data_IF_618474155946
#
_entry.id   IF_618474155946
#
_cell.length_a   1.000
_cell.length_b   1.000
_cell.length_c   1.000
_cell.angle_alpha   90.00
_cell.angle_beta   90.00
_cell.angle_gamma   90.00
#
_symmetry.space_group_name_H-M   'P 1'
#
loop_
_entity.id
_entity.type
_entity.pdbx_description
1 polymer ?
#
# COMPACT_ATOMS: atom_id res chain seq x y z
N UNK A 1 -46.86 -23.24 10.79
CA UNK A 1 -47.67 -22.44 9.87
C UNK A 1 -48.96 -21.76 10.89
N UNK A 2 -48.81 -20.61 10.37
CA UNK A 2 -49.80 -19.20 11.39
C UNK A 2 -51.47 -19.51 10.24
N UNK A 3 -52.54 -19.51 10.83
CA UNK A 3 -53.86 -20.01 10.10
C UNK A 3 -54.19 -18.39 10.16
N UNK A 4 -54.60 -17.87 8.80
CA UNK A 4 -55.35 -16.84 8.21
C UNK A 4 -56.87 -16.50 9.11
N UNK A 5 -56.94 -15.53 9.97
CA UNK A 5 -58.76 -15.44 9.99
C UNK A 5 -59.40 -14.58 9.30
N UNK A 6 -59.82 -15.32 8.83
CA UNK A 6 -61.13 -14.60 7.72
C UNK A 6 -61.81 -13.60 8.98
N UNK A 7 -61.79 -12.72 8.85
CA UNK A 7 -62.81 -11.97 9.67
C UNK A 7 -64.27 -11.93 8.37
N UNK A 8 -65.65 -12.17 8.93
CA UNK A 8 -66.41 -12.12 8.15
C UNK A 8 -67.04 -10.96 8.50
N UNK A 9 -67.44 -9.77 7.92
CA UNK A 9 -68.33 -8.63 7.83
C UNK A 9 -69.60 -9.13 7.88
N UNK A 10 -70.22 -8.76 8.85
CA UNK A 10 -71.85 -8.91 8.87
C UNK A 10 -71.96 -7.53 8.55
N UNK A 11 -72.45 -7.28 7.15
CA UNK A 11 -72.96 -5.86 6.46
C UNK A 11 -74.76 -5.93 6.86
N UNK A 12 -75.30 -5.35 7.43
CA UNK A 12 -76.55 -4.87 7.88
C UNK A 12 -76.58 -4.16 7.16
N UNK A 13 -77.82 -4.55 5.97
CA UNK A 13 -78.28 -3.46 5.58
C UNK A 13 -79.52 -2.88 5.89
N UNK A 14 -79.17 -1.73 6.30
CA UNK A 14 -80.65 -0.68 6.57
C UNK A 14 -80.14 0.54 5.76
N UNK A 15 -80.12 0.61 4.66
CA UNK A 15 -80.43 1.60 3.41
C UNK A 15 -81.20 2.98 3.39
N UNK A 16 -80.57 4.38 3.53
CA UNK A 16 -81.58 5.41 3.61
C UNK A 16 -82.08 5.61 2.30
N UNK A 17 -83.69 5.54 2.03
CA UNK A 17 -84.09 5.86 1.29
C UNK A 17 -83.18 6.93 0.19
N UNK A 18 -82.60 7.07 -1.20
CA UNK A 18 -82.21 8.15 -1.93
C UNK A 18 -83.46 8.15 -2.84
N UNK A 19 -83.66 9.83 -2.57
CA UNK A 19 -84.63 10.66 -3.47
C UNK A 19 -83.28 11.00 -4.70
N UNK A 20 -84.08 10.48 -5.87
CA UNK A 20 -83.58 10.55 -7.08
C UNK A 20 -82.88 12.06 -7.62
N UNK A 21 -82.71 12.60 -6.41
CA UNK A 21 -81.84 14.01 -7.02
C UNK A 21 -80.26 13.53 -6.61
N UNK A 22 -80.35 12.72 -5.93
CA UNK A 22 -78.77 12.20 -5.49
C UNK A 22 -77.33 11.18 -6.35
N UNK A 23 -78.29 10.52 -7.47
CA UNK A 23 -78.00 9.53 -8.25
C UNK A 23 -77.13 10.74 -9.23
N UNK A 24 -76.96 11.70 -9.63
CA UNK A 24 -75.89 12.24 -10.43
C UNK A 24 -74.94 12.80 -9.94
N UNK A 25 -74.57 13.15 -8.45
CA UNK A 25 -73.45 13.70 -7.71
C UNK A 25 -72.44 12.53 -7.36
N UNK A 26 -72.92 12.06 -6.98
CA UNK A 26 -72.29 11.16 -6.04
C UNK A 26 -71.62 9.64 -6.92
N UNK A 27 -72.12 9.41 -7.77
CA UNK A 27 -71.04 8.53 -8.90
C UNK A 27 -70.08 9.46 -9.44
N UNK A 28 -70.39 10.19 -9.47
CA UNK A 28 -69.14 11.50 -10.45
C UNK A 28 -67.99 11.63 -9.43
N UNK A 29 -68.26 11.64 -8.44
CA UNK A 29 -67.36 12.53 -7.18
C UNK A 29 -66.68 10.73 -6.64
N UNK A 30 -67.79 9.41 -6.64
CA UNK A 30 -66.61 8.27 -6.44
C UNK A 30 -65.48 8.25 -7.28
N UNK A 31 -66.08 8.64 -8.91
CA UNK A 31 -65.54 7.98 -10.04
C UNK A 31 -63.86 9.49 -9.84
N UNK A 32 -63.93 9.89 -9.33
CA UNK A 32 -62.99 11.39 -9.42
C UNK A 32 -62.16 10.53 -8.32
N UNK A 33 -62.20 10.00 -7.07
CA UNK A 33 -61.93 9.67 -6.17
C UNK A 33 -60.99 8.35 -6.26
N UNK A 34 -61.74 7.54 -7.44
CA UNK A 34 -61.34 6.32 -7.66
C UNK A 34 -59.46 6.61 -8.63
N UNK A 35 -60.30 7.32 -9.45
CA UNK A 35 -59.47 8.10 -10.59
C UNK A 35 -57.93 8.71 -9.50
N UNK A 36 -58.19 9.32 -8.83
CA UNK A 36 -56.65 9.93 -7.48
C UNK A 36 -56.22 8.78 -6.97
N UNK A 37 -57.10 7.83 -6.90
CA UNK A 37 -56.38 6.25 -6.08
C UNK A 37 -56.03 5.47 -7.04
N UNK A 38 -56.22 5.35 -8.42
CA UNK A 38 -55.92 4.62 -9.43
C UNK A 38 -54.30 5.37 -9.88
N UNK A 39 -54.27 6.74 -9.92
CA UNK A 39 -53.52 7.06 -10.43
C UNK A 39 -52.14 7.35 -8.82
N UNK A 40 -52.53 7.36 -7.97
CA UNK A 40 -51.48 7.24 -6.59
C UNK A 40 -51.24 5.70 -7.04
N UNK A 41 -51.76 4.59 -7.08
CA UNK A 41 -51.11 3.53 -7.09
C UNK A 41 -50.14 3.44 -7.98
N UNK A 42 -50.86 3.98 -9.59
CA UNK A 42 -50.16 3.55 -10.82
C UNK A 42 -48.34 4.63 -10.17
N UNK A 43 -48.12 5.60 -9.30
CA UNK A 43 -46.89 6.08 -9.41
C UNK A 43 -46.57 4.81 -8.32
N UNK A 44 -47.26 4.76 -7.31
CA UNK A 44 -46.15 3.88 -6.42
C UNK A 44 -45.76 2.67 -7.06
N UNK A 45 -46.29 2.24 -8.32
CA UNK A 45 -45.66 0.99 -8.62
C UNK A 45 -44.71 1.23 -9.49
N UNK A 46 -44.69 2.23 -10.52
CA UNK A 46 -43.90 3.27 -11.09
C UNK A 46 -42.59 3.27 -10.24
N UNK A 47 -43.01 3.46 -8.78
CA UNK A 47 -41.60 4.30 -8.19
C UNK A 47 -41.00 2.66 -7.63
N UNK A 48 -41.21 2.01 -7.25
CA UNK A 48 -41.11 0.77 -7.16
C UNK A 48 -40.01 -0.38 -8.07
N UNK A 49 -40.97 -0.12 -9.44
CA UNK A 49 -39.59 -0.60 -10.51
C UNK A 49 -39.35 0.20 -10.78
N UNK A 50 -39.22 1.64 -10.65
CA UNK A 50 -38.08 2.58 -11.05
C UNK A 50 -36.60 1.66 -9.54
N UNK A 51 -36.85 1.82 -8.12
CA UNK A 51 -36.11 1.61 -7.44
C UNK A 51 -35.41 -0.23 -7.75
N UNK A 52 -36.49 -1.03 -8.01
CA UNK A 52 -35.93 -2.29 -8.23
C UNK A 52 -35.03 -2.43 -9.61
N UNK A 53 -35.35 -1.15 -10.24
CA UNK A 53 -34.23 -1.38 -11.51
C UNK A 53 -32.69 -0.83 -11.37
N UNK A 54 -32.97 0.34 -10.25
CA UNK A 54 -31.54 1.39 -9.61
C UNK A 54 -30.81 0.64 -9.01
N UNK A 55 -31.65 -0.77 -7.87
CA UNK A 55 -30.78 -1.39 -7.08
C UNK A 55 -29.85 -2.44 -8.24
N UNK A 56 -30.41 -3.03 -9.20
CA UNK A 56 -30.38 -4.17 -9.70
C UNK A 56 -29.18 -3.50 -10.77
N UNK A 57 -29.21 -1.87 -11.48
CA UNK A 57 -27.91 -1.50 -11.69
C UNK A 57 -27.36 -1.04 -11.08
N UNK A 58 -27.51 -1.01 -10.26
CA UNK A 58 -26.05 -0.54 -9.21
C UNK A 58 -25.45 -1.55 -8.70
N UNK A 59 -25.67 -2.78 -8.70
CA UNK A 59 -25.70 -4.10 -7.80
C UNK A 59 -24.21 -4.78 -9.26
N UNK A 60 -25.05 -4.50 -10.28
CA UNK A 60 -24.20 -4.55 -12.00
C UNK A 60 -22.92 -4.16 -11.85
N UNK A 61 -22.80 -3.02 -11.62
CA UNK A 61 -22.23 -1.36 -11.40
C UNK A 61 -20.68 -2.03 -10.41
N UNK A 62 -21.67 -2.85 -9.52
CA UNK A 62 -20.55 -3.29 -7.92
C UNK A 62 -19.70 -4.63 -8.73
N UNK A 63 -20.57 -5.77 -9.06
CA UNK A 63 -20.27 -6.96 -9.67
C UNK A 63 -18.80 -6.60 -10.86
N UNK A 64 -19.01 -5.59 -11.47
CA UNK A 64 -18.19 -5.15 -12.65
C UNK A 64 -16.84 -4.52 -11.79
N UNK A 65 -17.01 -3.59 -11.10
CA UNK A 65 -16.22 -2.58 -10.65
C UNK A 65 -15.09 -3.03 -9.46
N UNK A 66 -16.09 -4.63 -8.52
CA UNK A 66 -14.61 -5.02 -8.22
C UNK A 66 -13.72 -5.98 -8.50
N UNK A 67 -14.12 -6.72 -9.56
CA UNK A 67 -12.57 -7.46 -10.51
C UNK A 67 -11.93 -6.42 -11.31
N UNK A 68 -12.66 -5.49 -11.48
CA UNK A 68 -11.58 -4.55 -12.04
C UNK A 68 -10.73 -3.63 -11.25
N UNK A 69 -10.66 -3.94 -9.78
CA UNK A 69 -10.32 -2.87 -8.86
C UNK A 69 -8.96 -4.01 -8.04
N UNK A 70 -9.51 -5.34 -8.26
CA UNK A 70 -8.35 -6.72 -8.12
C UNK A 70 -7.88 -6.59 -9.66
N UNK A 71 -8.30 -6.42 -10.37
CA UNK A 71 -6.78 -6.00 -11.71
C UNK A 71 -5.72 -5.43 -11.69
N UNK A 72 -6.60 -3.64 -11.43
CA UNK A 72 -6.01 -2.61 -11.34
C UNK A 72 -4.55 -2.89 -9.77
N UNK A 73 -5.05 -3.54 -8.95
CA UNK A 73 -4.13 -3.70 -7.55
C UNK A 73 -3.28 -4.91 -7.97
N UNK A 74 -3.10 -6.13 -9.28
CA UNK A 74 -2.47 -6.87 -9.52
C UNK A 74 -1.49 -6.48 -10.79
N UNK A 75 -1.54 -5.09 -11.25
CA UNK A 75 -0.91 -4.77 -12.30
C UNK A 75 0.20 -4.54 -12.48
N UNK A 76 1.35 -5.02 -13.38
CA UNK A 76 2.84 -4.89 -13.34
C UNK A 76 3.18 -3.08 -13.35
N UNK A 77 2.14 -2.26 -14.15
CA UNK A 77 2.74 -0.98 -14.45
C UNK A 77 1.61 -0.14 -13.13
N UNK A 78 1.32 -0.32 -12.24
CA UNK A 78 0.60 0.18 -11.09
C UNK A 78 0.82 1.29 -10.74
N UNK A 79 2.30 1.37 -10.87
CA UNK A 79 2.90 2.90 -10.43
C UNK A 79 2.95 4.00 -11.26
N UNK A 80 2.46 3.65 -12.74
CA UNK A 80 2.28 4.55 -13.66
C UNK A 80 1.51 5.41 -13.38
N UNK A 81 1.84 6.45 -13.87
CA UNK A 81 1.22 8.10 -13.74
C UNK A 81 -0.80 8.29 -14.70
N UNK A 82 -0.57 6.83 -15.48
CA UNK A 82 -1.49 6.67 -16.35
C UNK A 82 -2.77 5.59 -15.41
N UNK A 83 -2.19 5.17 -14.49
CA UNK A 83 -2.82 3.90 -14.13
C UNK A 83 -4.27 4.37 -13.46
N UNK A 84 -4.30 5.17 -12.46
CA UNK A 84 -5.23 5.73 -12.08
C UNK A 84 -6.55 6.75 -12.85
N UNK A 85 -5.69 7.65 -13.89
CA UNK A 85 -6.69 8.24 -14.84
C UNK A 85 -7.25 6.82 -15.89
N UNK A 86 -6.61 5.24 -15.97
CA UNK A 86 -7.18 4.90 -17.00
C UNK A 86 -8.22 3.89 -16.14
N UNK A 87 -8.00 3.70 -14.89
CA UNK A 87 -8.63 3.04 -13.81
C UNK A 87 -10.19 3.91 -14.13
N UNK A 88 -10.32 5.28 -13.64
CA UNK A 88 -11.57 6.03 -13.50
C UNK A 88 -12.39 6.18 -14.77
N UNK A 89 -11.23 5.77 -15.90
CA UNK A 89 -11.99 6.19 -17.50
C UNK A 89 -12.75 4.66 -17.75
N UNK A 90 -12.54 3.71 -16.97
CA UNK A 90 -12.69 2.51 -17.47
C UNK A 90 -14.52 2.25 -16.76
N UNK A 91 -14.38 2.87 -15.25
CA UNK A 91 -15.22 2.85 -14.20
C UNK A 91 -16.11 4.21 -15.11
N UNK A 92 -15.87 4.59 -15.37
CA UNK A 92 -17.22 6.20 -16.09
C UNK A 92 -17.14 5.06 -17.07
N UNK A 93 -16.97 4.11 -17.73
CA UNK A 93 -17.50 3.68 -19.50
C UNK A 93 -18.76 3.05 -18.28
N UNK A 94 -18.43 2.20 -17.97
CA UNK A 94 -19.58 1.46 -17.07
C UNK A 94 -20.87 2.04 -16.35
N UNK A 95 -19.86 3.25 -15.86
CA UNK A 95 -21.51 3.80 -15.72
C UNK A 95 -22.27 4.71 -16.35
N UNK A 96 -21.74 5.28 -17.69
CA UNK A 96 -22.60 5.48 -19.05
C UNK A 96 -23.24 4.29 -19.27
N UNK A 97 -22.89 3.26 -19.51
CA UNK A 97 -23.48 2.08 -20.00
C UNK A 97 -24.48 1.58 -19.70
N UNK A 98 -24.59 1.63 -17.53
CA UNK A 98 -25.75 1.14 -16.97
C UNK A 98 -27.14 2.70 -17.03
N UNK A 99 -26.55 3.58 -16.81
CA UNK A 99 -27.13 4.56 -16.62
C UNK A 99 -28.32 4.42 -18.29
N UNK A 100 -27.46 4.32 -19.28
CA UNK A 100 -28.32 3.96 -20.96
C UNK A 100 -29.29 2.96 -20.72
N UNK A 101 -28.93 1.94 -19.92
CA UNK A 101 -29.98 0.74 -20.10
C UNK A 101 -31.04 1.18 -19.00
N UNK A 102 -30.87 1.92 -17.96
CA UNK A 102 -32.19 2.72 -17.23
C UNK A 102 -33.31 3.15 -17.79
N UNK A 103 -34.42 2.63 -17.61
CA UNK A 103 -35.54 2.73 -18.83
C UNK A 103 -36.59 3.80 -17.45
N UNK A 104 -36.52 4.01 -16.25
CA UNK A 104 -37.08 4.92 -15.50
C UNK A 104 -37.42 6.50 -15.84
N UNK A 105 -37.86 7.19 -15.51
CA UNK A 105 -38.20 8.56 -15.34
C UNK A 105 -36.55 9.24 -14.93
N UNK A 106 -36.65 10.58 -15.68
CA UNK A 106 -35.76 11.61 -15.62
C UNK A 106 -35.00 11.76 -13.98
N UNK A 107 -35.51 11.63 -13.39
CA UNK A 107 -35.74 11.73 -11.55
C UNK A 107 -34.79 10.53 -11.29
N UNK A 108 -35.69 9.40 -11.71
CA UNK A 108 -34.86 8.18 -11.20
C UNK A 108 -33.80 7.90 -11.93
N UNK A 109 -33.35 8.39 -13.06
CA UNK A 109 -32.42 8.56 -13.80
C UNK A 109 -31.12 9.37 -13.17
N UNK A 110 -31.53 10.33 -12.80
CA UNK A 110 -30.57 11.32 -11.87
C UNK A 110 -29.86 10.55 -10.67
N UNK A 111 -31.06 10.13 -9.87
CA UNK A 111 -30.62 9.53 -8.64
C UNK A 111 -29.59 8.45 -9.17
N UNK A 112 -29.78 7.81 -9.82
CA UNK A 112 -29.12 5.94 -10.18
C UNK A 112 -27.86 6.93 -10.45
N UNK A 113 -27.55 8.41 -11.80
CA UNK A 113 -26.21 8.85 -11.93
C UNK A 113 -25.59 9.46 -10.33
N UNK A 114 -26.45 9.83 -9.60
CA UNK A 114 -25.27 10.12 -8.68
C UNK A 114 -25.24 8.93 -8.02
N UNK A 115 -25.96 8.01 -7.67
CA UNK A 115 -25.38 6.98 -6.66
C UNK A 115 -24.58 5.97 -7.10
N UNK A 116 -23.94 6.05 -8.51
CA UNK A 116 -22.60 5.58 -9.58
C UNK A 116 -21.92 6.60 -9.34
N UNK A 117 -22.02 7.65 -9.10
CA UNK A 117 -21.24 8.65 -9.12
C UNK A 117 -20.26 8.37 -8.00
N UNK A 118 -21.23 8.42 -6.84
CA UNK A 118 -20.44 7.82 -5.78
C UNK A 118 -19.89 6.67 -5.56
N UNK A 119 -19.88 5.81 -6.19
CA UNK A 119 -19.42 4.55 -6.16
C UNK A 119 -18.45 4.65 -7.07
N UNK A 120 -18.25 5.44 -8.32
CA UNK A 120 -17.16 5.81 -9.07
C UNK A 120 -15.98 6.36 -8.44
N UNK A 121 -16.45 7.51 -7.58
CA UNK A 121 -15.60 8.14 -6.72
C UNK A 121 -15.23 7.05 -5.05
N UNK A 122 -15.65 6.07 -5.07
CA UNK A 122 -15.42 5.12 -3.48
C UNK A 122 -14.19 4.42 -4.33
N UNK A 123 -14.70 3.67 -5.90
CA UNK A 123 -13.72 2.99 -5.88
C UNK A 123 -11.96 3.53 -6.52
N UNK A 124 -12.38 4.55 -6.93
CA UNK A 124 -11.03 5.33 -7.22
C UNK A 124 -10.27 5.69 -5.94
N UNK A 125 -10.73 5.94 -4.99
CA UNK A 125 -10.27 5.75 -3.62
C UNK A 125 -9.62 4.90 -2.98
N UNK A 126 -10.14 3.80 -3.54
CA UNK A 126 -9.94 2.58 -3.48
C UNK A 126 -8.10 1.98 -4.29
N UNK A 127 -8.41 2.46 -5.24
CA UNK A 127 -7.55 2.57 -6.16
C UNK A 127 -6.38 3.25 -6.01
N UNK A 128 -6.39 4.73 -5.62
CA UNK A 128 -4.91 5.36 -5.10
C UNK A 128 -4.54 4.70 -3.93
N UNK A 129 -5.45 4.53 -3.20
CA UNK A 129 -4.90 3.50 -1.87
C UNK A 129 -4.19 2.32 -2.45
N UNK A 130 -4.18 1.34 -2.98
CA UNK A 130 -3.57 0.40 -3.67
C UNK A 130 -2.24 1.07 -4.55
N UNK A 131 -2.34 2.24 -5.18
CA UNK A 131 -1.19 2.77 -6.16
C UNK A 131 -0.30 3.47 -4.89
N UNK A 132 -0.73 4.11 -4.08
CA UNK A 132 0.23 4.52 -2.95
C UNK A 132 1.11 3.62 -2.37
N UNK A 133 0.57 2.07 -1.46
CA UNK A 133 1.15 1.35 -1.25
C UNK A 133 2.25 0.81 -1.99
N UNK A 134 1.75 0.11 -3.49
CA UNK A 134 2.40 -0.24 -4.50
C UNK A 134 4.14 0.88 -4.92
N UNK A 135 3.49 1.97 -4.70
CA UNK A 135 4.26 2.62 -4.75
C UNK A 135 5.77 2.89 -3.59
N UNK A 136 4.86 2.95 -2.61
CA UNK A 136 6.31 2.78 -1.39
C UNK A 136 6.74 1.42 -1.17
N UNK A 137 5.74 -0.23 -1.77
CA UNK A 137 6.91 -1.17 -1.95
C UNK A 137 7.76 -0.90 -3.22
N UNK A 138 7.39 -0.38 -3.82
CA UNK A 138 9.04 -0.15 -5.13
C UNK A 138 9.81 0.44 -4.54
N UNK A 139 9.10 1.78 -3.67
CA UNK A 139 10.46 2.76 -2.93
C UNK A 139 11.27 2.00 -2.02
N UNK A 140 10.75 1.26 -1.36
CA UNK A 140 11.64 0.49 -0.38
C UNK A 140 12.25 -0.67 -1.08
N UNK A 141 11.59 -1.20 -2.03
CA UNK A 141 12.69 -1.95 -2.82
C UNK A 141 14.05 -1.48 -3.30
N UNK A 142 13.74 -0.54 -4.31
CA UNK A 142 14.72 0.38 -4.93
C UNK A 142 15.58 0.82 -4.18
N UNK A 143 15.52 0.92 -2.93
CA UNK A 143 16.20 1.68 -1.25
C UNK A 143 17.35 0.68 -1.42
N UNK A 144 16.32 -1.13 -1.08
CA UNK A 144 17.36 -2.05 -0.29
C UNK A 144 18.08 -2.58 -1.76
N UNK A 145 17.63 -2.76 -2.94
CA UNK A 145 18.69 -3.17 -3.85
C UNK A 145 20.10 -1.86 -4.04
N UNK A 146 19.56 -0.58 -3.92
CA UNK A 146 20.89 0.20 -3.70
C UNK A 146 21.62 0.12 -2.53
N UNK A 147 21.34 -0.18 -1.58
CA UNK A 147 21.74 -0.56 -0.32
C UNK A 147 22.50 -2.07 -0.73
N UNK A 148 21.80 -3.18 -1.13
CA UNK A 148 22.88 -4.68 -1.04
C UNK A 148 23.78 -3.90 -2.26
N UNK A 149 23.80 -3.40 -3.44
CA UNK A 149 24.61 -2.69 -4.33
C UNK A 149 25.84 -2.42 -3.47
N UNK A 150 25.76 -1.17 -2.85
CA UNK A 150 26.77 -0.66 -2.42
C UNK A 150 27.07 -1.27 -1.41
N UNK A 151 26.73 -2.10 -0.50
CA UNK A 151 27.37 -3.16 0.04
C UNK A 151 28.19 -4.42 -0.41
N UNK A 152 27.90 -4.78 -1.46
CA UNK A 152 29.32 -5.65 -2.64
C UNK A 152 29.93 -4.83 -2.96
N UNK A 153 29.65 -3.43 -3.44
CA UNK A 153 30.87 -2.73 -4.00
C UNK A 153 31.53 -2.57 -2.79
N UNK A 154 31.55 -1.97 -1.71
CA UNK A 154 32.05 -2.19 -0.51
C UNK A 154 32.97 -2.97 -0.17
N UNK A 155 31.97 -4.53 -0.02
CA UNK A 155 33.25 -5.61 0.28
C UNK A 155 34.02 -5.70 -0.93
N UNK A 156 33.94 -5.42 -2.08
CA UNK A 156 34.98 -5.28 -3.08
C UNK A 156 36.39 -4.88 -3.12
N UNK A 157 36.24 -3.54 -2.56
CA UNK A 157 36.39 -1.96 -2.48
C UNK A 157 36.31 -1.14 -1.18
N UNK A 158 36.76 -1.99 0.29
CA UNK A 158 36.18 -1.53 1.40
C UNK A 158 36.53 0.28 1.50
N UNK A 159 38.12 0.70 0.99
CA UNK A 159 37.81 2.01 0.93
C UNK A 159 36.63 2.74 0.38
N UNK A 160 36.25 2.73 -0.21
CA UNK A 160 35.28 3.31 -1.09
C UNK A 160 33.74 3.64 -0.05
N UNK A 161 33.54 3.05 1.05
CA UNK A 161 32.67 2.51 2.07
C UNK A 161 31.75 4.45 1.93
N UNK A 162 32.66 5.31 2.50
CA UNK A 162 32.45 6.64 2.42
C UNK A 162 31.48 7.37 1.58
N UNK A 163 31.94 7.02 0.30
CA UNK A 163 30.97 7.21 -1.00
C UNK A 163 29.82 6.82 -1.14
N UNK A 164 30.08 5.52 -1.22
CA UNK A 164 28.52 4.65 -0.92
C UNK A 164 27.69 4.90 0.04
N UNK A 165 28.17 5.13 1.14
CA UNK A 165 27.44 6.14 2.32
C UNK A 165 26.72 7.04 1.78
N UNK A 166 27.62 8.06 1.09
CA UNK A 166 26.85 9.23 0.61
C UNK A 166 26.19 9.20 -0.96
N UNK A 167 25.83 8.38 -1.19
CA UNK A 167 25.09 7.82 -2.67
C UNK A 167 24.04 7.41 -2.27
N UNK A 168 24.08 6.35 -0.83
CA UNK A 168 22.62 5.76 -0.25
C UNK A 168 21.55 6.57 0.55
N UNK A 169 22.74 8.09 0.78
CA UNK A 169 21.74 8.92 1.89
C UNK A 169 21.14 10.34 0.60
N UNK A 170 22.27 10.20 -0.06
CA UNK A 170 21.20 11.08 -1.59
C UNK A 170 20.46 10.19 -2.17
N UNK A 171 19.76 9.06 -2.05
CA UNK A 171 18.46 8.18 -2.67
C UNK A 171 17.57 8.24 -1.28
N UNK A 172 18.35 8.64 -0.15
CA UNK A 172 17.49 8.62 0.70
C UNK A 172 16.14 10.13 0.72
N UNK A 173 16.93 10.90 0.62
CA UNK A 173 16.95 12.06 1.19
C UNK A 173 15.99 12.43 -0.31
N UNK A 174 16.54 11.77 -1.53
CA UNK A 174 15.57 11.91 -2.95
C UNK A 174 14.05 11.94 -2.60
N UNK A 175 13.84 9.98 -2.01
CA UNK A 175 12.64 9.43 -1.57
C UNK A 175 11.91 10.20 -0.70
N UNK A 176 12.41 10.67 0.25
CA UNK A 176 11.83 11.42 1.60
C UNK A 176 10.33 11.80 1.54
N UNK A 177 9.53 12.70 0.14
CA UNK A 177 8.48 13.11 0.11
C UNK A 177 7.62 11.63 0.46
N UNK A 178 7.76 10.56 0.16
CA UNK A 178 7.12 9.35 0.34
C UNK A 178 7.28 8.22 0.89
N UNK A 179 7.87 9.06 2.41
CA UNK A 179 7.84 7.92 3.61
C UNK A 179 7.23 8.88 4.62
N UNK A 180 7.19 8.08 5.80
CA UNK A 180 6.87 8.27 7.04
C UNK A 180 8.43 8.81 7.95
N UNK A 181 7.84 9.63 8.96
CA UNK A 181 9.53 9.57 9.64
C UNK A 181 10.21 8.46 10.30
N UNK A 182 9.52 7.42 10.36
CA UNK A 182 9.58 6.06 10.70
C UNK A 182 10.58 5.57 10.12
N UNK A 183 10.11 4.57 8.84
CA UNK A 183 10.95 4.90 7.49
C UNK A 183 11.80 5.67 7.45
N UNK A 184 12.06 7.00 7.25
CA UNK A 184 13.09 7.93 6.97
C UNK A 184 14.14 7.66 7.42
N UNK A 185 13.99 7.70 9.01
CA UNK A 185 15.10 7.51 10.36
C UNK A 185 15.60 5.50 10.03
N UNK A 186 14.28 4.97 9.52
CA UNK A 186 15.14 3.40 9.13
C UNK A 186 15.89 3.40 7.84
N UNK A 187 15.40 3.94 6.93
CA UNK A 187 16.80 3.93 5.37
C UNK A 187 17.88 4.49 5.90
N UNK A 188 17.49 5.77 6.75
CA UNK A 188 18.74 6.51 6.94
C UNK A 188 19.60 5.74 7.41
N UNK A 189 18.90 5.33 8.82
CA UNK A 189 20.16 4.05 9.37
C UNK A 189 21.02 3.02 8.30
N UNK A 190 20.08 2.34 7.41
CA UNK A 190 20.58 1.51 6.58
C UNK A 190 21.82 1.84 5.55
N UNK A 191 21.25 3.02 4.93
CA UNK A 191 21.96 3.63 4.40
C UNK A 191 23.44 4.09 4.76
N UNK A 192 23.49 4.36 6.25
CA UNK A 192 24.95 4.30 7.24
C UNK A 192 25.28 2.87 7.52
N UNK A 193 24.30 1.86 7.36
CA UNK A 193 25.50 1.11 8.36
C UNK A 193 25.33 -0.55 7.66
N UNK A 194 24.93 -0.57 5.88
CA UNK A 194 25.23 -1.19 5.21
C UNK A 194 26.53 -1.20 4.85
N UNK A 195 27.28 0.05 4.36
CA UNK A 195 28.50 0.00 3.41
C UNK A 195 29.72 -0.31 5.10
N UNK A 196 29.45 0.70 5.74
CA UNK A 196 30.14 0.85 6.90
C UNK A 196 30.32 -0.81 7.13
N UNK A 197 29.30 -1.66 7.56
CA UNK A 197 29.30 -2.93 8.11
C UNK A 197 30.37 -3.82 6.66
N UNK A 198 30.10 -3.50 5.67
CA UNK A 198 30.88 -4.20 4.43
C UNK A 198 31.89 -4.07 4.29
N UNK A 199 32.62 -2.55 4.74
CA UNK A 199 33.79 -2.32 4.79
C UNK A 199 34.64 -2.66 5.82
N UNK A 200 33.86 -2.79 6.93
CA UNK A 200 34.63 -3.32 8.59
C UNK A 200 34.63 -5.13 8.38
N UNK A 201 34.11 -5.69 7.35
CA UNK A 201 34.25 -7.35 7.56
C UNK A 201 34.95 -7.40 6.56
N UNK A 202 35.44 -6.52 5.32
CA UNK A 202 36.33 -6.69 4.17
C UNK A 202 37.57 -6.74 4.77
N UNK A 203 38.03 -5.74 5.27
CA UNK A 203 39.26 -5.48 6.22
C UNK A 203 39.60 -6.41 6.76
N UNK A 204 38.51 -6.91 7.86
CA UNK A 204 38.93 -8.33 8.93
C UNK A 204 39.09 -9.43 7.47
N UNK A 205 38.35 -10.03 6.84
CA UNK A 205 38.98 -10.88 5.62
C UNK A 205 40.16 -10.94 5.09
N UNK A 206 40.94 -9.36 4.75
CA UNK A 206 42.16 -9.40 4.40
C UNK A 206 42.68 -9.48 5.62
N UNK A 207 42.85 -9.24 6.22
CA UNK A 207 43.81 -8.96 7.82
C UNK A 207 44.26 -7.52 8.07
N UNK A 208 43.24 -6.70 7.67
CA UNK A 208 43.45 -5.36 7.92
C UNK A 208 43.16 -4.60 9.06
N UNK A 209 43.12 -5.21 10.10
CA UNK A 209 42.86 -4.86 11.85
C UNK A 209 43.10 -3.73 11.60
N UNK A 210 44.31 -2.85 11.40
CA UNK A 210 43.82 -1.15 11.46
C UNK A 210 43.10 -0.58 10.80
N UNK A 211 42.86 -0.80 9.70
CA UNK A 211 41.88 -0.27 8.86
C UNK A 211 40.35 -0.24 9.30
N UNK A 212 40.55 -1.97 9.14
CA UNK A 212 38.65 -1.98 10.19
C UNK A 212 38.67 -1.14 11.81
N UNK A 213 39.37 -1.14 12.38
CA UNK A 213 39.59 -0.36 13.51
C UNK A 213 39.26 1.03 13.41
N UNK A 214 40.00 1.52 12.42
CA UNK A 214 39.76 2.99 12.41
C UNK A 214 38.06 3.75 12.09
N UNK A 215 37.85 2.63 11.38
CA UNK A 215 36.45 2.88 10.35
C UNK A 215 35.44 2.49 11.93
N UNK A 216 35.67 1.67 12.85
CA UNK A 216 34.90 1.35 14.06
C UNK A 216 34.68 2.91 15.51
N UNK A 217 36.65 3.42 14.94
CA UNK A 217 35.93 4.56 15.65
C UNK A 217 35.18 5.90 15.12
N UNK A 218 35.19 5.29 14.30
CA UNK A 218 34.29 6.92 13.50
C UNK A 218 32.71 6.72 14.63
N UNK A 219 32.39 7.96 14.89
CA UNK A 219 31.11 8.62 15.37
C UNK A 219 30.08 7.66 15.26
N UNK A 220 29.90 7.65 13.82
CA UNK A 220 28.90 7.37 13.28
C UNK A 220 28.70 5.88 13.52
N UNK A 221 29.57 4.92 13.15
CA UNK A 221 29.65 3.52 13.85
C UNK A 221 28.97 2.99 14.48
N UNK A 222 28.93 3.81 16.40
CA UNK A 222 28.22 3.46 16.91
C UNK A 222 27.02 4.14 17.05
N UNK A 223 26.53 4.87 16.24
CA UNK A 223 25.63 5.68 16.13
C UNK A 223 24.59 4.78 14.79
N UNK A 224 24.73 4.26 13.96
CA UNK A 224 24.06 3.81 13.24
C UNK A 224 23.94 2.15 13.14
N UNK A 225 25.03 1.50 13.79
CA UNK A 225 25.30 0.05 14.31
C UNK A 225 24.61 -0.40 15.17
N UNK A 226 23.90 -0.96 15.53
CA UNK A 226 23.08 -1.81 16.84
C UNK A 226 24.14 -2.06 17.90
N UNK A 227 24.04 -2.71 18.83
CA UNK A 227 24.80 -3.65 19.88
C UNK A 227 25.23 -5.13 19.36
N UNK A 228 23.90 -5.78 18.64
CA UNK A 228 24.25 -6.62 18.25
C UNK A 228 24.97 -6.80 16.74
N UNK A 229 25.06 -5.80 15.98
CA UNK A 229 25.79 -5.65 14.63
C UNK A 229 27.05 -5.26 15.18
N UNK A 230 27.36 -4.46 15.73
CA UNK A 230 28.64 -4.47 16.13
C UNK A 230 29.75 -4.63 17.18
N UNK A 231 28.87 -5.54 18.04
CA UNK A 231 29.88 -6.47 19.07
C UNK A 231 30.53 -7.46 18.18
N UNK A 232 30.26 -8.36 17.06
CA UNK A 232 30.64 -9.42 16.61
C UNK A 232 31.85 -8.76 15.74
N UNK A 233 31.84 -7.67 15.15
CA UNK A 233 32.78 -6.78 14.45
C UNK A 233 34.08 -6.66 15.03
N UNK A 234 33.66 -5.97 16.91
CA UNK A 234 34.49 -5.63 17.32
C UNK A 234 35.23 -6.76 17.99
N UNK A 235 34.87 -8.16 18.45
CA UNK A 235 35.07 -9.51 18.65
C UNK A 235 36.25 -9.62 17.48
N UNK A 236 35.91 -9.80 16.25
CA UNK A 236 36.76 -9.85 15.27
C UNK A 236 37.86 -9.63 15.34
N UNK A 237 38.00 -8.27 14.74
CA UNK A 237 39.39 -7.51 14.81
C UNK A 237 40.22 -7.34 16.58
N UNK A 238 39.54 -7.69 17.33
CA UNK A 238 40.28 -7.83 18.74
C UNK A 238 40.93 -9.21 18.98
N UNK A 239 40.51 -10.66 18.16
CA UNK A 239 40.95 -11.49 18.25
C UNK A 239 41.68 -11.38 16.97
N UNK A 240 41.39 -10.96 15.90
CA UNK A 240 42.76 -10.98 14.73
C UNK A 240 43.61 -10.28 15.20
N UNK A 241 43.44 -9.06 15.68
CA UNK A 241 44.97 -8.19 16.57
C UNK A 241 45.60 -9.27 17.23
N UNK A 242 45.11 -9.86 18.43
CA UNK A 242 45.44 -10.68 19.00
C UNK A 242 46.65 -11.72 18.47
N UNK A 243 45.75 -12.57 17.64
CA UNK A 243 47.13 -13.37 16.61
C UNK A 243 47.79 -13.08 15.89
N UNK A 244 47.65 -11.88 15.45
CA UNK A 244 48.98 -11.29 14.69
C UNK A 244 50.06 -10.23 15.41
N UNK A 245 49.95 -10.20 16.89
CA UNK A 245 50.41 -9.83 17.28
C UNK A 245 51.41 -11.24 17.85
N UNK A 246 50.55 -12.26 18.05
CA UNK A 246 51.53 -13.10 18.86
C UNK A 246 52.20 -13.91 17.87
N UNK A 247 52.15 -13.55 16.51
CA UNK A 247 52.87 -14.29 15.43
C UNK A 247 54.34 -13.39 15.27
N UNK A 248 53.99 -11.97 15.46
CA UNK A 248 55.08 -10.47 14.94
C UNK A 248 56.19 -11.27 16.63
N UNK A 249 55.54 -11.73 17.64
CA UNK A 249 56.37 -12.21 18.96
C UNK A 249 57.48 -13.14 18.55
N UNK A 250 56.59 -14.04 17.88
CA UNK A 250 56.76 -15.58 17.34
C UNK A 250 58.29 -15.23 16.11
N UNK A 251 57.71 -14.42 15.29
CA UNK A 251 59.23 -14.27 14.28
C UNK A 251 60.33 -13.49 14.80
N UNK A 252 60.04 -12.46 15.78
CA UNK A 252 61.11 -11.17 16.10
C UNK A 252 62.13 -12.42 17.63
N UNK A 253 61.33 -13.52 17.73
CA UNK A 253 61.59 -14.42 18.89
C UNK A 253 63.10 -15.44 18.16
N UNK A 254 61.82 -15.83 16.93
CA UNK A 254 62.90 -17.15 15.84
C UNK A 254 64.20 -16.23 15.47
N UNK A 255 63.76 -14.73 15.01
CA UNK A 255 64.75 -13.73 14.06
C UNK A 255 66.09 -13.42 15.31
N UNK A 256 65.76 -13.77 16.59
CA UNK A 256 66.76 -12.78 17.63
C UNK A 256 67.53 -14.56 18.22
N UNK A 257 67.12 -15.85 18.02
CA UNK A 257 67.40 -16.62 18.27
C UNK A 257 68.70 -17.11 17.14
N UNK A 258 67.83 -16.98 15.76
CA UNK A 258 69.05 -17.51 14.32
C UNK A 258 69.89 -16.32 14.34
N UNK A 259 69.97 -14.65 15.04
CA UNK A 259 70.98 -13.78 15.14
C UNK A 259 71.90 -14.04 15.79
N UNK A 260 71.40 -14.59 17.19
CA UNK A 260 72.39 -14.83 17.93
C UNK A 260 73.30 -16.86 17.71
N UNK A 261 72.49 -17.44 16.46
CA UNK A 261 72.85 -18.61 16.67
C UNK A 261 74.31 -18.40 15.39
N UNK A 262 74.10 -17.12 14.55
CA UNK A 262 74.44 -16.90 13.53
C UNK A 262 75.67 -15.73 13.13
N UNK A 263 75.41 -15.01 14.62
CA UNK A 263 76.12 -13.69 14.88
C UNK A 263 76.09 -12.83 13.72
N UNK A 264 74.96 -12.87 12.71
CA UNK A 264 74.47 -12.13 12.07
C UNK A 264 73.33 -11.12 11.92
N UNK A 265 73.24 -9.84 11.96
CA UNK A 265 72.00 -9.61 11.81
C UNK A 265 71.18 -8.70 10.96
N UNK A 266 70.34 -9.33 11.47
CA UNK A 266 69.25 -8.91 9.80
C UNK A 266 68.55 -7.90 9.85
N UNK A 267 68.77 -7.15 9.03
CA UNK A 267 68.38 -5.75 8.92
C UNK A 267 66.75 -5.55 8.83
N UNK A 268 65.81 -5.02 9.62
CA UNK A 268 64.64 -5.18 9.57
C UNK A 268 64.36 -3.51 8.23
N UNK A 269 64.52 -4.37 7.43
CA UNK A 269 64.15 -3.10 6.19
C UNK A 269 62.41 -3.27 5.83
#
# INVERSE_FOLDING_TARGET
MPRLNLYEQQTSAQGPRASGADFGAAPAQALEGFGDEMFKIGERIQERENLSDRQRLRESFEEAAVPMLNDFDKKKDINSKESIPQFRQALMQKRQELVGKHAGSPESRAKLENQLDNLVSQYTKSAIGAKVKADQELMVRTMNQQFEKSARDTDAAPDIWSFAKDENLMLVEEMRPGMSQDQYVAAKRLAYAKPLQSAVKSHIAQGNWEAAETIMRDENFSKFLTAQEAIPLRIDVAVGRGKEAKERAAVETNVRQWEFATGTKIDPS
#
